data_IF_492638946061
#
_entry.id   IF_492638946061
#
_cell.length_a   1.000
_cell.length_b   1.000
_cell.length_c   1.000
_cell.angle_alpha   90.00
_cell.angle_beta   90.00
_cell.angle_gamma   90.00
#
_symmetry.space_group_name_H-M   'P 1'
#
loop_
_entity.id
_entity.type
_entity.pdbx_description
1 polymer ?
#
# COMPACT_ATOMS: atom_id res chain seq x y z
N UNK A 1 3.67 -2.37 -10.48
CA UNK A 1 4.14 -1.90 -9.54
C UNK A 1 3.44 -0.99 -8.27
N UNK A 2 3.41 -2.61 -7.06
CA UNK A 2 1.99 -2.39 -5.80
C UNK A 2 2.92 -1.60 -5.27
N UNK A 3 2.10 -0.15 -4.32
CA UNK A 3 2.80 0.22 -3.20
C UNK A 3 1.90 0.10 -2.24
N UNK A 4 2.22 0.28 -0.90
CA UNK A 4 1.66 0.27 0.54
C UNK A 4 1.88 1.86 0.68
N UNK A 5 0.86 2.28 1.22
CA UNK A 5 1.32 3.43 2.20
C UNK A 5 0.79 3.14 3.51
N UNK A 6 1.65 3.29 4.70
CA UNK A 6 1.07 2.92 5.96
C UNK A 6 1.22 4.48 6.88
N UNK A 7 0.34 4.80 7.00
CA UNK A 7 0.51 6.10 7.51
C UNK A 7 -0.76 6.10 8.87
N UNK A 8 -0.39 7.03 10.08
CA UNK A 8 -1.82 7.02 10.99
C UNK A 8 -2.62 8.27 10.58
N UNK A 9 -2.06 9.20 9.75
CA UNK A 9 -2.70 10.24 9.69
C UNK A 9 -3.25 10.28 7.99
N UNK A 10 -4.86 10.24 8.01
CA UNK A 10 -5.72 10.07 6.87
C UNK A 10 -5.40 11.54 5.75
N UNK A 11 -5.25 12.63 6.05
CA UNK A 11 -5.02 13.29 5.02
C UNK A 11 -3.66 13.36 4.60
N UNK A 12 -2.31 12.33 4.82
CA UNK A 12 -1.30 12.42 4.67
C UNK A 12 -1.32 11.26 3.91
N UNK A 13 -2.02 9.97 3.99
CA UNK A 13 -2.16 9.13 3.29
C UNK A 13 -2.78 9.45 2.07
N UNK A 14 -4.08 10.34 1.81
CA UNK A 14 -4.39 10.63 0.95
C UNK A 14 -3.94 12.02 -0.21
N UNK A 15 -3.36 12.19 0.58
CA UNK A 15 -1.94 13.43 -0.25
C UNK A 15 -0.98 12.61 -1.34
N UNK A 16 -0.27 11.64 -0.25
CA UNK A 16 0.71 10.45 -0.62
C UNK A 16 0.03 9.85 -1.89
N UNK A 17 -0.95 9.39 -1.71
CA UNK A 17 -2.09 8.39 -3.11
C UNK A 17 -1.81 9.14 -4.42
N UNK A 18 -2.38 10.56 -3.87
CA UNK A 18 -3.16 11.81 -4.82
C UNK A 18 -1.64 11.84 -5.42
N UNK A 19 -0.43 11.90 -5.03
CA UNK A 19 0.92 12.24 -5.70
C UNK A 19 1.49 10.86 -6.60
N UNK A 20 1.54 10.00 -6.32
CA UNK A 20 1.23 8.79 -6.52
C UNK A 20 1.03 8.40 -7.93
N UNK A 21 -0.66 8.08 -7.99
CA UNK A 21 -1.45 8.44 -8.88
C UNK A 21 -1.16 8.90 -10.10
N UNK A 22 -0.80 10.53 -9.81
CA UNK A 22 -0.49 11.33 -10.90
C UNK A 22 0.79 11.14 -11.22
N UNK A 23 1.49 10.45 -10.66
CA UNK A 23 3.18 9.86 -10.97
C UNK A 23 2.79 8.68 -12.01
N UNK A 24 1.71 8.52 -12.34
CA UNK A 24 1.49 6.93 -12.97
C UNK A 24 1.50 5.33 -11.85
N UNK A 25 1.71 5.51 -11.01
CA UNK A 25 1.66 4.50 -9.82
C UNK A 25 -0.21 4.09 -9.63
N UNK A 26 -0.93 2.88 -10.55
CA UNK A 26 -2.00 3.00 -10.91
C UNK A 26 -2.46 1.51 -9.20
N UNK A 27 -1.54 1.13 -8.69
CA UNK A 27 -1.84 0.20 -7.89
C UNK A 27 -1.12 0.45 -6.39
N UNK A 28 -1.76 1.16 -5.77
CA UNK A 28 -1.47 1.84 -4.02
C UNK A 28 -2.83 0.66 -3.35
N UNK A 29 -2.26 0.63 -2.33
CA UNK A 29 -2.78 0.08 -1.34
C UNK A 29 -2.67 1.16 0.16
N UNK A 30 -3.93 1.61 0.84
CA UNK A 30 -3.66 2.91 1.93
C UNK A 30 -4.17 2.11 2.82
N UNK A 31 -3.35 1.74 4.45
CA UNK A 31 -3.37 1.46 5.39
C UNK A 31 -3.32 2.46 6.98
N UNK A 32 -3.83 2.13 7.40
CA UNK A 32 -3.67 3.24 8.88
C UNK A 32 -2.57 2.98 9.75
N UNK A 33 -2.06 1.76 9.94
CA UNK A 33 -1.26 1.10 10.93
C UNK A 33 -0.43 -0.11 10.17
N UNK A 34 0.51 -0.46 10.97
CA UNK A 34 1.70 -1.77 10.74
C UNK A 34 0.64 -2.97 10.86
N UNK A 35 -0.55 -3.23 11.77
CA UNK A 35 -1.03 -4.08 11.58
C UNK A 35 -2.03 -4.25 10.73
N UNK A 36 -2.74 -3.20 9.95
CA UNK A 36 -3.06 -3.04 8.71
C UNK A 36 -2.49 -3.37 7.63
N UNK A 37 -1.53 -3.22 7.62
CA UNK A 37 -0.32 -3.32 6.77
C UNK A 37 0.13 -5.35 6.30
N UNK A 38 0.18 -5.59 7.92
CA UNK A 38 0.78 -6.95 7.88
C UNK A 38 -1.06 -8.23 7.76
N UNK A 39 -2.17 -7.28 8.02
CA UNK A 39 -3.12 -8.12 7.32
C UNK A 39 -3.58 -8.28 5.97
N UNK A 40 -3.13 -7.00 5.13
CA UNK A 40 -2.74 -6.68 3.48
C UNK A 40 -1.69 -7.77 3.32
N UNK A 41 -0.94 -7.92 4.25
CA UNK A 41 0.46 -8.73 3.34
C UNK A 41 -0.01 -10.44 3.57
N UNK A 42 -0.61 -10.73 4.92
CA UNK A 42 -1.06 -12.06 4.82
C UNK A 42 -2.18 -12.56 4.32
N UNK A 43 -2.71 -11.51 3.92
CA UNK A 43 -3.92 -11.56 2.82
C UNK A 43 -3.62 -12.53 1.58
N UNK A 44 -2.43 -12.42 1.09
CA UNK A 44 -1.44 -12.89 -0.07
C UNK A 44 -1.43 -14.72 0.21
N UNK A 45 -2.26 -15.32 -0.25
CA UNK A 45 -1.89 -17.30 -0.26
C UNK A 45 -0.36 -17.48 -0.79
N UNK A 46 0.38 -18.41 -0.11
CA UNK A 46 1.24 -18.72 -0.42
C UNK A 46 1.65 -19.25 -1.52
N UNK A 47 0.57 -19.86 -2.26
CA UNK A 47 0.45 -19.93 -3.55
C UNK A 47 0.32 -19.19 -4.67
N UNK A 48 0.14 -18.07 -4.49
CA UNK A 48 -0.45 -16.72 -5.60
C UNK A 48 0.38 -16.27 -5.92
N UNK A 49 0.22 -16.21 -7.41
CA UNK A 49 1.33 -15.56 -8.12
C UNK A 49 2.50 -14.45 -7.93
N UNK A 50 3.35 -14.08 -7.81
CA UNK A 50 4.18 -12.77 -7.39
C UNK A 50 3.10 -11.97 -8.20
N UNK A 51 2.26 -11.14 -6.86
CA UNK A 51 1.61 -10.02 -7.07
C UNK A 51 1.98 -9.26 -6.08
N UNK A 52 2.48 -9.26 -5.22
CA UNK A 52 2.98 -9.11 -3.55
C UNK A 52 3.41 -7.24 -4.18
N UNK A 53 3.18 -6.64 -2.59
CA UNK A 53 3.54 -4.97 -2.36
C UNK A 53 5.21 -4.91 -2.65
N UNK A 54 5.46 -3.97 -3.56
CA UNK A 54 6.74 -4.30 -4.07
C UNK A 54 7.27 -3.06 -3.34
N UNK A 55 6.84 -2.00 -2.76
CA UNK A 55 7.31 -0.94 -2.08
C UNK A 55 6.41 -0.24 -0.45
N UNK A 56 6.95 -0.72 0.49
CA UNK A 56 5.92 -0.28 1.52
C UNK A 56 6.94 1.57 1.94
N UNK A 57 5.76 2.48 1.69
CA UNK A 57 6.05 3.80 2.10
C UNK A 57 4.97 3.86 3.88
N UNK A 58 6.26 4.62 4.73
CA UNK A 58 6.36 4.84 6.07
C UNK A 58 6.05 6.14 6.73
#
# INVERSE_FOLDING_TARGET
MSIAIVDDDPDLRRLLSFILRKAGYADLHAVGSAVDLFDLLHSEDPEAPSGGIDLVLL
#
